data_IF_466016525321
#
_entry.id   IF_466016525321
#
_cell.length_a   1.000
_cell.length_b   1.000
_cell.length_c   1.000
_cell.angle_alpha   90.00
_cell.angle_beta   90.00
_cell.angle_gamma   90.00
#
_symmetry.space_group_name_H-M   'P 1'
#
loop_
_entity.id
_entity.type
_entity.pdbx_description
1 polymer ?
#
# COMPACT_ATOMS: atom_id res chain seq x y z
N UNK A 1 42.79 15.81 2.69
CA UNK A 1 43.50 14.77 2.62
C UNK A 1 43.26 14.11 3.74
N UNK A 2 43.67 14.51 5.02
CA UNK A 2 43.56 13.74 6.02
C UNK A 2 41.92 13.53 6.42
N UNK A 3 40.94 14.80 6.35
CA UNK A 3 39.74 14.69 6.96
C UNK A 3 39.12 13.60 5.57
N UNK A 4 39.26 13.72 4.40
CA UNK A 4 38.86 13.09 3.36
C UNK A 4 39.17 11.43 3.55
N UNK A 5 40.35 11.07 4.01
CA UNK A 5 40.67 9.73 4.37
C UNK A 5 40.07 8.92 5.83
N UNK A 6 39.70 10.20 6.83
CA UNK A 6 39.19 9.76 7.87
C UNK A 6 37.57 9.38 7.99
N UNK A 7 36.85 10.23 7.22
CA UNK A 7 35.39 10.27 6.47
C UNK A 7 35.09 8.84 5.24
N UNK A 8 35.73 8.87 5.02
CA UNK A 8 35.35 7.51 3.12
C UNK A 8 36.54 6.25 3.41
N UNK A 9 37.64 6.70 4.27
CA UNK A 9 38.50 5.59 4.24
C UNK A 9 39.44 5.58 3.05
N UNK A 10 39.55 6.58 2.68
CA UNK A 10 39.97 7.05 0.45
C UNK A 10 41.41 7.07 1.50
N UNK A 11 42.28 6.05 0.97
CA UNK A 11 43.87 6.42 0.67
C UNK A 11 43.98 7.18 -0.44
N UNK A 12 45.94 7.49 -0.43
CA UNK A 12 45.90 8.38 -1.40
C UNK A 12 46.16 7.46 -2.78
N UNK A 13 46.38 6.03 -2.86
CA UNK A 13 46.29 5.13 -4.05
C UNK A 13 44.64 5.56 -4.80
N UNK A 14 43.40 5.46 -3.79
CA UNK A 14 42.21 5.79 -4.23
C UNK A 14 41.73 6.99 -4.84
N UNK A 15 42.62 8.10 -4.85
CA UNK A 15 42.78 9.02 -5.02
C UNK A 15 43.65 9.42 -6.27
N UNK A 16 44.62 8.93 -6.65
CA UNK A 16 45.29 8.92 -7.43
C UNK A 16 44.55 7.66 -8.97
N UNK A 17 43.75 7.03 -8.39
CA UNK A 17 43.23 5.73 -9.24
C UNK A 17 41.99 6.63 -9.95
N UNK A 18 40.95 7.13 -9.17
CA UNK A 18 39.90 8.05 -9.87
C UNK A 18 39.75 9.32 -9.70
N UNK A 19 41.19 10.12 -9.49
CA UNK A 19 41.69 11.04 -9.76
C UNK A 19 40.36 12.42 -8.88
N UNK A 20 40.22 11.48 -7.76
CA UNK A 20 39.42 12.27 -6.54
C UNK A 20 39.68 13.83 -6.27
N UNK A 21 39.21 14.99 -6.45
CA UNK A 21 39.36 15.72 -5.95
C UNK A 21 38.23 16.68 -5.61
N UNK A 22 38.56 17.89 -4.84
CA UNK A 22 37.35 18.63 -4.44
C UNK A 22 37.10 19.82 -5.59
N UNK A 23 35.69 20.12 -5.43
CA UNK A 23 34.98 21.01 -6.55
C UNK A 23 35.36 22.49 -5.94
N UNK A 24 35.74 22.96 -6.97
CA UNK A 24 36.20 24.92 -6.68
C UNK A 24 34.34 25.79 -6.59
N UNK A 25 34.61 26.53 -5.90
CA UNK A 25 33.20 27.30 -5.70
C UNK A 25 32.45 27.31 -6.42
N UNK A 26 30.85 27.06 -6.73
CA UNK A 26 30.33 27.11 -8.34
C UNK A 26 28.63 27.87 -7.46
N UNK A 27 28.35 28.75 -8.40
CA UNK A 27 27.10 29.18 -8.47
C UNK A 27 25.76 27.92 -8.16
N UNK A 28 24.89 27.84 -7.68
CA UNK A 28 23.54 27.36 -8.12
C UNK A 28 22.33 28.16 -8.62
N UNK A 29 22.36 28.24 -9.85
CA UNK A 29 21.32 29.29 -10.58
C UNK A 29 19.82 29.46 -9.42
N UNK A 30 19.64 30.66 -9.61
CA UNK A 30 18.20 31.53 -9.72
C UNK A 30 17.54 31.56 -8.16
N UNK A 31 18.61 31.37 -7.16
CA UNK A 31 18.07 31.65 -5.57
C UNK A 31 18.29 32.98 -5.70
N UNK A 32 17.93 33.61 -5.15
CA UNK A 32 18.01 35.58 -4.56
C UNK A 32 18.86 35.03 -3.00
N UNK A 33 20.13 35.41 -3.26
CA UNK A 33 20.98 35.18 -2.21
C UNK A 33 22.36 34.58 -2.62
N UNK A 34 23.41 35.26 -2.46
CA UNK A 34 24.93 34.82 -2.96
C UNK A 34 24.84 33.10 -2.56
N UNK A 35 24.37 32.43 -2.60
CA UNK A 35 24.74 30.43 -1.84
C UNK A 35 25.98 29.71 -2.91
N UNK A 36 26.76 29.91 -2.36
CA UNK A 36 28.13 28.80 -3.00
C UNK A 36 28.32 27.66 -2.68
N UNK A 37 27.89 26.34 -3.40
CA UNK A 37 28.70 25.10 -3.45
C UNK A 37 29.69 25.18 -3.12
N UNK A 38 30.89 24.84 -2.27
CA UNK A 38 32.01 24.50 -2.13
C UNK A 38 32.78 23.11 -1.61
N UNK A 39 33.82 22.56 -2.04
CA UNK A 39 34.83 21.56 -1.87
C UNK A 39 33.92 20.45 -1.48
N UNK A 40 32.47 19.73 -2.40
CA UNK A 40 32.57 18.65 -3.05
C UNK A 40 33.58 18.05 -3.42
N UNK A 41 33.39 16.58 -2.82
CA UNK A 41 33.90 15.24 -3.40
C UNK A 41 33.80 15.42 -4.19
N UNK A 42 34.50 15.15 -5.72
CA UNK A 42 34.67 14.93 -6.92
C UNK A 42 35.59 13.85 -7.76
N UNK A 43 34.75 13.40 -8.63
CA UNK A 43 35.41 12.03 -9.38
C UNK A 43 34.79 12.32 -10.88
N UNK A 44 35.53 12.20 -11.83
CA UNK A 44 35.61 11.88 -13.33
C UNK A 44 35.50 10.46 -13.40
N UNK A 45 33.88 9.95 -14.04
CA UNK A 45 33.51 8.96 -15.00
C UNK A 45 34.15 7.81 -15.07
N UNK A 46 34.43 6.90 -14.97
CA UNK A 46 35.33 5.91 -15.59
C UNK A 46 34.78 4.84 -16.50
N UNK A 47 34.80 5.01 -17.73
CA UNK A 47 34.26 4.08 -18.63
C UNK A 47 35.01 2.42 -18.89
N UNK A 48 33.58 1.67 -20.03
CA UNK A 48 34.09 0.08 -19.61
C UNK A 48 35.84 0.53 -19.93
N UNK A 49 36.26 1.25 -21.10
CA UNK A 49 37.61 1.13 -21.15
C UNK A 49 38.62 1.10 -20.57
N UNK A 50 38.00 1.92 -19.22
CA UNK A 50 39.01 2.96 -18.21
C UNK A 50 39.37 4.35 -18.93
N UNK A 51 39.08 4.79 -19.22
CA UNK A 51 39.31 5.98 -19.86
C UNK A 51 38.01 6.82 -19.42
N UNK A 52 38.85 8.53 -18.75
CA UNK A 52 38.16 8.91 -18.38
C UNK A 52 37.25 10.51 -18.82
N UNK A 53 35.47 10.18 -18.13
CA UNK A 53 34.63 10.48 -19.19
C UNK A 53 34.54 12.03 -18.73
N UNK A 54 34.39 12.92 -19.57
CA UNK A 54 33.68 14.54 -18.87
C UNK A 54 32.42 14.43 -18.26
N UNK A 55 32.18 13.88 -17.67
CA UNK A 55 30.74 13.45 -16.96
C UNK A 55 31.61 13.14 -15.44
N UNK A 56 31.24 14.24 -14.22
CA UNK A 56 31.56 14.01 -12.82
C UNK A 56 30.57 13.52 -12.03
N UNK A 57 30.76 12.82 -11.32
CA UNK A 57 30.18 12.48 -9.92
C UNK A 57 30.71 13.17 -8.67
N UNK A 58 29.92 13.94 -8.21
CA UNK A 58 29.80 14.84 -6.70
C UNK A 58 29.21 13.97 -5.23
N UNK A 59 29.78 14.73 -4.29
CA UNK A 59 29.68 14.11 -3.22
C UNK A 59 29.74 14.93 -2.04
N UNK A 60 28.57 15.04 -0.87
CA UNK A 60 29.00 15.79 -0.15
C UNK A 60 29.30 14.92 0.89
N UNK A 61 30.57 15.64 1.72
CA UNK A 61 31.61 15.04 2.41
C UNK A 61 31.21 16.43 4.09
N UNK A 62 30.66 15.89 4.72
CA UNK A 62 30.49 17.19 5.49
C UNK A 62 31.43 16.47 6.94
N UNK A 63 32.31 17.25 7.31
CA UNK A 63 32.21 19.08 7.26
C UNK A 63 32.66 19.44 6.37
N UNK A 64 33.51 18.91 5.50
CA UNK A 64 34.23 19.79 4.46
C UNK A 64 33.62 20.22 3.49
N UNK A 65 32.20 19.92 3.25
CA UNK A 65 31.91 20.50 1.73
C UNK A 65 30.77 21.58 2.23
N UNK A 66 31.16 22.16 2.03
CA UNK A 66 29.84 23.52 1.78
C UNK A 66 28.90 23.35 1.20
N UNK A 67 27.78 22.61 1.83
CA UNK A 67 26.24 22.72 1.26
C UNK A 67 25.24 23.37 2.20
N UNK A 68 24.14 24.61 1.75
CA UNK A 68 23.32 24.30 3.05
C UNK A 68 22.02 23.73 2.70
N UNK A 69 21.95 22.94 2.01
CA UNK A 69 20.70 22.07 1.41
C UNK A 69 20.22 20.45 1.95
N UNK A 70 21.55 20.61 2.64
CA UNK A 70 21.79 19.04 2.61
C UNK A 70 21.86 18.50 4.52
N UNK A 71 21.09 17.63 5.08
CA UNK A 71 21.13 17.49 6.17
C UNK A 71 22.12 15.53 6.00
N UNK A 72 23.07 15.60 5.21
CA UNK A 72 23.83 14.21 5.09
C UNK A 72 24.41 13.94 3.99
N UNK A 73 25.22 12.75 3.31
CA UNK A 73 26.35 12.73 2.40
C UNK A 73 25.63 12.03 1.28
N UNK A 74 25.13 13.18 0.49
CA UNK A 74 24.26 12.68 -1.09
C UNK A 74 25.43 12.88 -1.38
N UNK A 75 25.19 11.65 -3.01
CA UNK A 75 25.92 11.87 -4.02
C UNK A 75 25.16 12.13 -5.02
N UNK A 76 25.85 13.19 -6.14
CA UNK A 76 25.10 13.28 -7.23
C UNK A 76 26.40 13.09 -8.91
N UNK A 77 25.31 12.88 -10.22
CA UNK A 77 26.19 13.24 -11.28
C UNK A 77 25.41 14.45 -12.25
N UNK A 78 26.23 15.45 -12.48
CA UNK A 78 25.57 16.25 -13.80
C UNK A 78 25.14 15.52 -15.00
N UNK A 79 24.06 15.61 -15.75
CA UNK A 79 23.11 15.21 -16.68
C UNK A 79 22.22 14.44 -16.51
N UNK A 80 21.27 14.34 -17.29
CA UNK A 80 20.28 13.74 -17.54
C UNK A 80 20.28 12.15 -17.25
N UNK A 81 20.71 11.58 -17.96
CA UNK A 81 21.14 9.88 -18.28
C UNK A 81 22.30 9.37 -17.79
N UNK A 82 21.49 8.50 -16.76
CA UNK A 82 22.44 7.53 -15.92
C UNK A 82 23.78 6.76 -16.85
N UNK A 83 25.03 6.56 -16.39
CA UNK A 83 26.04 6.07 -16.83
C UNK A 83 26.49 5.34 -15.88
N UNK A 84 26.96 4.11 -15.99
CA UNK A 84 27.83 3.10 -15.40
C UNK A 84 29.26 3.46 -15.34
N UNK A 85 29.40 3.39 -13.82
CA UNK A 85 30.59 4.05 -13.04
C UNK A 85 31.64 2.56 -13.15
N UNK A 86 32.77 2.36 -13.91
CA UNK A 86 33.20 1.23 -13.62
C UNK A 86 34.67 1.68 -12.74
N UNK A 87 35.36 0.34 -12.40
CA UNK A 87 36.65 0.96 -11.35
C UNK A 87 37.75 0.78 -11.81
N UNK A 88 37.50 0.20 -13.27
CA UNK A 88 38.67 0.05 -14.14
C UNK A 88 38.24 -0.92 -15.20
N UNK A 89 39.40 -0.49 -16.45
CA UNK A 89 39.05 -1.13 -17.95
C UNK A 89 38.66 -2.51 -17.63
N UNK A 90 37.51 -3.32 -18.33
CA UNK A 90 36.87 -4.42 -18.00
C UNK A 90 37.70 -5.54 -19.27
N UNK A 91 37.69 -6.79 -18.45
CA UNK A 91 38.63 -7.56 -19.33
C UNK A 91 37.68 -8.85 -19.77
N UNK A 92 37.99 -9.76 -20.57
CA UNK A 92 37.13 -10.63 -20.77
C UNK A 92 36.86 -11.77 -20.11
N UNK A 93 37.54 -11.86 -18.52
CA UNK A 93 37.21 -13.40 -17.79
C UNK A 93 36.42 -12.41 -16.36
N UNK A 94 36.22 -10.89 -16.49
CA UNK A 94 36.06 -10.07 -15.34
C UNK A 94 34.52 -11.05 -14.66
N UNK A 95 34.68 -10.98 -13.57
CA UNK A 95 33.33 -11.01 -12.78
C UNK A 95 33.10 -9.68 -11.77
N UNK A 96 31.60 -9.50 -11.60
CA UNK A 96 31.57 -7.94 -11.55
C UNK A 96 30.91 -8.29 -10.21
N UNK A 97 31.28 -6.90 -9.33
CA UNK A 97 30.27 -6.27 -8.26
C UNK A 97 29.35 -5.55 -8.58
N UNK A 98 28.70 -5.39 -8.24
CA UNK A 98 27.24 -4.26 -8.30
C UNK A 98 27.15 -3.37 -7.33
N UNK A 99 27.42 -2.23 -7.08
CA UNK A 99 27.54 -1.22 -5.95
C UNK A 99 26.23 -0.28 -5.75
N UNK A 100 25.57 0.41 -4.83
CA UNK A 100 24.41 0.63 -4.79
C UNK A 100 24.76 2.49 -4.91
N UNK A 101 26.19 2.72 -4.89
CA UNK A 101 26.29 4.24 -5.06
C UNK A 101 27.97 4.02 -5.66
N UNK A 102 28.44 5.55 -5.61
CA UNK A 102 29.79 5.27 -6.23
C UNK A 102 30.47 5.79 -5.15
N UNK A 103 30.13 5.64 -4.29
CA UNK A 103 31.17 5.81 -2.72
C UNK A 103 31.08 4.22 -2.71
N UNK A 104 30.38 4.03 -2.21
CA UNK A 104 30.42 2.35 -1.87
C UNK A 104 31.31 1.47 -2.91
N UNK A 105 31.45 1.61 -4.62
CA UNK A 105 32.33 1.33 -5.44
C UNK A 105 33.80 1.83 -5.34
N UNK A 106 33.75 2.99 -4.41
CA UNK A 106 35.24 3.44 -4.00
C UNK A 106 35.52 2.08 -2.99
N UNK A 107 34.33 2.54 -1.68
CA UNK A 107 34.75 1.29 -0.44
C UNK A 107 35.29 0.45 -1.43
N UNK A 108 34.85 -0.40 -1.72
CA UNK A 108 34.63 -1.74 -2.22
C UNK A 108 36.09 -2.50 -3.38
N UNK A 109 36.43 -1.22 -3.92
CA UNK A 109 37.71 -0.81 -4.20
C UNK A 109 38.70 -1.25 -3.40
N UNK A 110 38.71 -0.20 -2.82
CA UNK A 110 39.68 -0.35 -1.35
C UNK A 110 40.09 -1.20 -0.57
N UNK A 111 38.36 -1.74 -0.17
CA UNK A 111 38.72 -3.23 0.59
C UNK A 111 39.14 -4.47 -0.41
N UNK A 112 38.85 -4.58 -1.56
CA UNK A 112 39.97 -5.73 -2.49
C UNK A 112 41.39 -5.41 -2.65
N UNK A 113 41.88 -4.09 -2.11
CA UNK A 113 43.44 -3.69 -2.17
C UNK A 113 44.39 -5.05 -1.65
N UNK A 114 45.13 -5.70 -2.53
CA UNK A 114 46.28 -6.66 -2.86
C UNK A 114 45.23 -7.97 -2.36
N UNK A 115 44.08 -8.38 -3.06
CA UNK A 115 43.82 -9.35 -2.98
C UNK A 115 43.40 -10.42 -4.54
N UNK A 116 43.23 -11.21 -4.20
CA UNK A 116 42.70 -11.62 -6.06
C UNK A 116 41.49 -10.83 -6.39
N UNK A 117 40.39 -10.18 -5.89
CA UNK A 117 39.55 -9.94 -6.15
C UNK A 117 39.66 -8.15 -7.47
N UNK A 118 41.07 -8.02 -7.22
CA UNK A 118 41.45 -6.87 -7.77
C UNK A 118 41.87 -6.77 -9.48
N UNK A 119 42.40 -8.54 -9.30
CA UNK A 119 42.60 -8.73 -10.71
C UNK A 119 41.98 -9.63 -11.42
N UNK A 120 40.82 -9.92 -10.64
CA UNK A 120 39.43 -10.96 -11.08
C UNK A 120 37.99 -10.13 -11.09
N UNK A 121 37.42 -8.94 -10.27
CA UNK A 121 36.63 -8.39 -10.38
C UNK A 121 36.38 -6.90 -11.29
N UNK A 122 35.50 -6.38 -11.70
CA UNK A 122 35.28 -5.08 -11.97
C UNK A 122 34.21 -4.60 -10.87
N UNK A 123 34.29 -3.34 -10.30
CA UNK A 123 33.13 -3.09 -9.69
C UNK A 123 32.40 -1.99 -9.93
N UNK A 124 30.74 -2.11 -10.27
CA UNK A 124 30.34 -1.12 -10.95
C UNK A 124 29.66 -0.57 -10.22
N UNK A 125 28.83 0.57 -10.51
CA UNK A 125 27.87 1.94 -9.84
C UNK A 125 26.87 2.58 -10.84
N UNK A 126 26.10 2.72 -10.67
CA UNK A 126 24.88 3.65 -11.29
C UNK A 126 25.80 5.11 -10.86
N UNK A 127 25.75 6.05 -11.65
CA UNK A 127 26.34 7.42 -11.41
C UNK A 127 25.08 8.42 -10.89
N UNK A 128 24.16 7.28 -10.59
CA UNK A 128 23.09 8.26 -10.45
C UNK A 128 21.72 6.96 -8.73
N UNK A 129 22.46 6.20 -8.40
CA UNK A 129 22.36 5.53 -7.35
C UNK A 129 21.47 4.41 -7.80
N UNK A 130 20.82 3.69 -6.95
CA UNK A 130 20.16 2.46 -6.94
C UNK A 130 18.75 2.74 -7.67
N UNK A 131 18.18 4.14 -7.71
CA UNK A 131 16.79 4.49 -8.10
C UNK A 131 17.10 4.73 -9.26
N UNK A 132 17.96 4.90 -10.01
CA UNK A 132 18.27 5.26 -11.62
C UNK A 132 19.30 4.40 -12.66
N UNK A 133 18.97 3.52 -13.38
CA UNK A 133 19.98 2.21 -13.76
C UNK A 133 20.22 2.74 -15.18
N UNK A 134 21.59 3.07 -15.57
CA UNK A 134 21.54 2.88 -16.90
C UNK A 134 21.26 2.05 -17.77
N UNK A 135 20.47 2.58 -19.19
CA UNK A 135 19.87 1.31 -20.13
C UNK A 135 20.37 0.42 -20.04
N UNK A 136 21.68 0.30 -20.32
CA UNK A 136 22.44 -1.20 -20.51
C UNK A 136 22.28 -1.97 -19.94
N UNK A 137 21.96 -1.90 -18.07
CA UNK A 137 21.64 -3.11 -17.41
C UNK A 137 20.38 -3.53 -17.54
N UNK A 138 19.41 -2.64 -18.43
CA UNK A 138 18.49 -3.27 -18.50
C UNK A 138 17.78 -4.22 -19.66
N UNK A 139 19.28 -4.67 -20.00
CA UNK A 139 19.60 -5.52 -21.12
C UNK A 139 20.46 -6.70 -20.62
N UNK A 140 20.35 -8.07 -20.92
CA UNK A 140 20.56 -9.11 -20.49
C UNK A 140 22.10 -9.14 -21.79
N UNK A 141 22.04 -8.27 -22.21
CA UNK A 141 23.05 -8.44 -23.25
C UNK A 141 24.30 -7.95 -22.68
N UNK A 142 24.13 -7.01 -21.65
CA UNK A 142 25.07 -6.17 -20.42
C UNK A 142 25.58 -7.22 -19.80
N UNK A 143 24.71 -7.98 -19.12
CA UNK A 143 25.17 -9.05 -17.88
C UNK A 143 25.72 -10.24 -18.79
N UNK A 144 25.47 -10.59 -19.83
CA UNK A 144 25.87 -11.82 -20.10
C UNK A 144 27.47 -11.91 -20.39
N UNK A 145 28.02 -11.02 -20.75
CA UNK A 145 29.60 -10.70 -20.66
C UNK A 145 30.64 -11.29 -18.96
N UNK A 146 29.47 -11.26 -18.40
CA UNK A 146 30.56 -11.48 -16.54
C UNK A 146 30.22 -12.72 -16.28
N UNK A 147 31.39 -12.77 -16.04
CA UNK A 147 31.60 -14.24 -15.76
C UNK A 147 30.93 -14.86 -14.54
N UNK A 148 30.61 -14.06 -13.38
CA UNK A 148 29.74 -13.51 -12.07
C UNK A 148 29.01 -12.51 -11.75
N UNK A 149 28.06 -12.19 -11.55
CA UNK A 149 27.10 -11.13 -11.42
C UNK A 149 27.05 -11.18 -9.54
N UNK A 150 27.93 -10.59 -8.66
CA UNK A 150 27.78 -10.36 -7.82
C UNK A 150 26.93 -9.29 -7.24
N UNK A 151 25.67 -8.77 -6.71
CA UNK A 151 25.12 -7.71 -5.93
C UNK A 151 25.47 -7.31 -4.54
N UNK A 152 25.81 -6.07 -4.47
CA UNK A 152 26.29 -5.49 -3.01
C UNK A 152 25.35 -4.22 -2.38
N UNK A 153 24.21 -4.29 -2.77
CA UNK A 153 23.31 -3.43 -2.20
C UNK A 153 23.12 -3.41 -0.98
N UNK A 154 23.87 -2.55 -0.04
CA UNK A 154 23.73 -1.91 1.16
C UNK A 154 22.53 -1.01 1.27
N UNK A 155 21.86 -0.90 2.91
CA UNK A 155 20.72 -0.32 3.20
C UNK A 155 21.26 1.51 3.50
N UNK A 156 20.62 2.00 3.19
CA UNK A 156 20.96 3.88 3.29
C UNK A 156 19.42 3.59 3.81
N UNK A 157 18.95 3.82 4.99
CA UNK A 157 17.69 4.20 5.92
C UNK A 157 16.98 3.76 5.34
N UNK A 158 15.95 2.88 5.64
CA UNK A 158 14.22 2.23 6.05
C UNK A 158 13.70 2.59 4.76
N UNK A 159 13.93 2.80 3.65
CA UNK A 159 12.92 2.86 2.17
C UNK A 159 12.90 1.80 1.15
N UNK A 160 14.23 1.47 1.02
CA UNK A 160 14.78 0.56 0.15
C UNK A 160 14.63 -0.90 0.24
N UNK A 161 14.41 -2.08 -0.03
CA UNK A 161 14.31 -3.32 -0.27
C UNK A 161 15.62 -3.76 -1.02
N UNK A 162 16.87 -3.78 -0.67
CA UNK A 162 18.37 -4.17 -0.92
C UNK A 162 18.08 -5.54 -1.58
N UNK A 163 17.07 -6.60 -0.85
CA UNK A 163 16.93 -8.05 -2.01
C UNK A 163 16.10 -7.70 -2.96
N UNK A 164 15.10 -6.75 -3.05
CA UNK A 164 14.08 -6.50 -4.01
C UNK A 164 15.21 -5.85 -5.37
N UNK A 165 15.80 -4.76 -4.71
CA UNK A 165 16.72 -4.46 -5.74
C UNK A 165 17.57 -5.75 -6.78
N UNK A 166 18.36 -6.42 -5.77
CA UNK A 166 19.05 -7.65 -6.58
C UNK A 166 18.18 -8.96 -7.03
N UNK A 167 16.95 -8.73 -6.79
CA UNK A 167 15.82 -8.94 -7.67
C UNK A 167 15.79 -9.09 -9.28
N UNK A 168 15.63 -7.39 -9.32
CA UNK A 168 15.52 -6.25 -10.19
C UNK A 168 16.74 -6.67 -11.10
N UNK A 169 17.96 -6.86 -10.61
CA UNK A 169 18.87 -7.29 -11.56
C UNK A 169 19.08 -8.08 -12.16
N UNK A 170 18.72 -9.34 -10.86
CA UNK A 170 18.58 -11.09 -11.35
C UNK A 170 17.23 -11.06 -12.56
N UNK A 171 16.60 -10.08 -12.34
CA UNK A 171 15.82 -10.25 -13.89
C UNK A 171 15.92 -9.38 -15.26
N UNK A 172 17.06 -8.43 -14.88
CA UNK A 172 17.33 -7.88 -15.83
C UNK A 172 18.91 -8.93 -16.58
N UNK A 173 19.58 -9.37 -16.09
CA UNK A 173 20.61 -10.25 -15.95
C UNK A 173 20.01 -11.37 -16.88
N UNK A 174 19.01 -11.68 -16.49
CA UNK A 174 18.44 -13.26 -17.60
C UNK A 174 18.92 -14.31 -16.61
N UNK A 175 20.06 -14.77 -16.02
CA UNK A 175 20.29 -15.73 -15.17
C UNK A 175 20.81 -15.72 -13.85
N UNK A 176 21.58 -16.23 -13.20
CA UNK A 176 21.55 -16.07 -11.62
C UNK A 176 22.80 -15.35 -11.27
N UNK A 177 22.21 -14.84 -10.83
CA UNK A 177 23.37 -13.58 -9.87
C UNK A 177 23.94 -13.92 -8.46
N UNK A 178 24.54 -13.82 -7.37
CA UNK A 178 24.76 -13.65 -6.39
C UNK A 178 24.88 -12.27 -5.35
N UNK A 179 23.59 -12.70 -4.30
CA UNK A 179 23.47 -11.82 -3.78
C UNK A 179 24.62 -11.54 -2.11
N UNK A 180 25.42 -10.64 -1.95
CA UNK A 180 26.50 -10.61 -0.92
C UNK A 180 25.54 -9.87 -0.11
N UNK A 181 25.03 -10.61 1.01
CA UNK A 181 24.10 -9.88 2.66
C UNK A 181 25.41 -8.71 2.73
N UNK A 182 24.77 -7.57 3.02
CA UNK A 182 25.26 -6.60 4.18
C UNK A 182 25.92 -6.90 5.40
N UNK A 183 26.40 -6.26 4.96
CA UNK A 183 27.51 -6.35 6.44
C UNK A 183 26.82 -5.80 7.57
N UNK A 184 27.25 -5.93 9.01
CA UNK A 184 26.18 -5.05 10.07
C UNK A 184 26.44 -3.56 10.26
N UNK A 185 26.47 -2.91 9.72
CA UNK A 185 27.23 -1.42 8.94
C UNK A 185 25.90 -1.22 8.06
N UNK A 186 25.58 0.25 8.08
CA UNK A 186 24.92 1.25 6.92
C UNK A 186 25.31 0.71 5.56
N UNK A 187 26.50 1.17 5.57
CA UNK A 187 27.24 0.49 3.89
C UNK A 187 28.07 0.62 4.08
N UNK A 188 28.58 -0.04 2.76
CA UNK A 188 30.19 -0.64 2.52
C UNK A 188 31.56 0.40 3.27
N UNK A 189 31.40 2.18 2.52
CA UNK A 189 31.87 2.62 3.20
C UNK A 189 32.16 3.01 4.82
N UNK A 190 31.24 2.34 5.52
CA UNK A 190 31.63 2.15 6.68
C UNK A 190 31.63 0.49 7.01
N UNK A 191 31.49 -0.24 6.42
CA UNK A 191 32.10 -1.45 6.44
C UNK A 191 33.95 -2.09 6.41
N UNK A 192 34.24 -0.44 5.39
CA UNK A 192 35.57 -0.08 5.15
C UNK A 192 36.20 0.58 6.56
N UNK A 193 35.96 1.22 6.50
CA UNK A 193 35.97 2.10 8.46
C UNK A 193 36.03 1.00 8.88
N UNK A 194 35.50 0.45 9.11
CA UNK A 194 34.95 -1.25 10.43
C UNK A 194 36.11 -2.05 10.02
N UNK A 195 37.35 -2.21 8.95
CA UNK A 195 38.19 -2.61 8.73
C UNK A 195 37.94 -4.07 7.82
N UNK A 196 37.13 -4.28 7.25
CA UNK A 196 36.41 -4.91 5.86
C UNK A 196 37.57 -5.07 5.01
N UNK A 197 38.84 -5.66 4.77
CA UNK A 197 39.48 -5.59 3.73
C UNK A 197 39.93 -7.11 3.62
N UNK A 198 40.48 -7.58 2.20
CA UNK A 198 41.28 -8.22 1.43
C UNK A 198 40.99 -9.47 1.74
N UNK A 199 40.92 -10.85 2.59
CA UNK A 199 39.86 -12.05 2.41
C UNK A 199 39.53 -12.35 2.99
N UNK A 200 38.79 -11.01 3.85
CA UNK A 200 37.66 -11.25 4.54
C UNK A 200 36.46 -10.35 3.26
N UNK A 201 36.80 -9.74 2.57
CA UNK A 201 35.72 -9.55 1.29
C UNK A 201 35.76 -10.72 0.68
N UNK A 202 36.97 -11.26 -0.01
CA UNK A 202 37.27 -12.02 -0.20
C UNK A 202 36.16 -13.33 -0.27
N UNK A 203 36.29 -13.60 1.32
CA UNK A 203 35.15 -14.86 1.86
C UNK A 203 34.03 -14.63 1.47
N UNK A 204 33.52 -12.89 1.86
CA UNK A 204 31.90 -12.71 1.53
C UNK A 204 31.53 -13.26 0.73
N UNK A 205 32.81 -12.46 -1.24
CA UNK A 205 31.96 -12.70 -2.23
C UNK A 205 32.24 -14.17 -2.59
N UNK A 206 32.76 -15.03 -2.40
CA UNK A 206 32.65 -16.87 -2.41
C UNK A 206 31.60 -17.44 -1.34
N UNK A 207 31.03 -16.98 -0.38
CA UNK A 207 29.82 -17.04 0.15
C UNK A 207 28.61 -16.47 -0.40
N UNK A 208 28.18 -15.39 -0.96
CA UNK A 208 27.26 -14.99 -1.66
C UNK A 208 26.35 -16.26 -1.77
N UNK A 209 24.97 -15.39 -1.38
CA UNK A 209 23.51 -16.36 -1.68
C UNK A 209 23.14 -16.35 -3.23
N UNK A 210 23.34 -17.64 -3.70
CA UNK A 210 22.39 -17.89 -4.87
C UNK A 210 20.97 -17.03 -5.33
N UNK A 211 20.90 -16.28 -5.88
CA UNK A 211 19.46 -15.85 -6.63
C UNK A 211 19.58 -16.58 -8.12
N UNK A 212 18.73 -17.49 -8.07
CA UNK A 212 18.47 -18.35 -9.33
C UNK A 212 17.22 -17.91 -10.19
N UNK A 213 17.16 -18.14 -11.45
CA UNK A 213 16.42 -17.36 -12.12
C UNK A 213 14.69 -18.44 -11.91
N UNK A 214 15.11 -19.54 -11.37
CA UNK A 214 13.66 -20.18 -10.70
C UNK A 214 12.93 -19.73 -9.96
N UNK A 215 14.10 -19.01 -9.01
CA UNK A 215 13.60 -18.48 -7.70
C UNK A 215 12.75 -16.95 -8.37
N UNK A 216 13.39 -16.25 -9.08
CA UNK A 216 12.94 -15.10 -9.68
C UNK A 216 11.65 -15.56 -10.23
N UNK A 217 11.07 -16.25 -11.05
CA UNK A 217 10.24 -16.85 -11.74
C UNK A 217 9.22 -16.84 -10.44
N UNK A 218 9.74 -17.67 -9.12
CA UNK A 218 8.54 -17.87 -8.44
C UNK A 218 8.19 -16.42 -7.71
N UNK A 219 9.00 -15.42 -7.68
CA UNK A 219 8.97 -14.11 -6.64
C UNK A 219 8.12 -13.77 -7.87
N UNK A 220 8.06 -13.78 -9.09
CA UNK A 220 6.64 -13.12 -10.41
C UNK A 220 5.82 -13.40 -9.97
N UNK A 221 5.24 -14.82 -9.26
CA UNK A 221 4.07 -15.01 -9.00
C UNK A 221 2.88 -15.08 -7.98
N UNK A 222 3.61 -14.18 -7.37
CA UNK A 222 3.01 -14.01 -5.74
C UNK A 222 3.41 -12.36 -5.29
N UNK A 223 2.28 -11.89 -5.73
CA UNK A 223 2.24 -10.55 -5.18
C UNK A 223 1.03 -10.29 -3.66
N UNK A 224 2.39 -9.49 -2.80
CA UNK A 224 1.20 -8.77 -1.48
C UNK A 224 0.57 -8.25 -2.07
N UNK A 225 -0.64 -7.54 -1.66
CA UNK A 225 -1.51 -6.99 -0.99
C UNK A 225 -2.16 -6.57 0.18
N UNK A 226 -2.68 -5.63 0.50
CA UNK A 226 -3.35 -5.40 2.17
C UNK A 226 -4.71 -5.76 2.02
N UNK A 227 -4.56 -6.48 3.22
CA UNK A 227 -5.70 -7.48 3.71
C UNK A 227 -6.57 -6.63 4.08
N UNK A 228 -7.03 -5.19 3.97
CA UNK A 228 -8.09 -4.71 4.38
C UNK A 228 -9.47 -4.85 3.72
N UNK A 229 -10.46 -5.26 4.25
CA UNK A 229 -11.56 -5.66 4.04
C UNK A 229 -12.99 -4.88 5.29
N UNK A 230 -13.85 -4.42 4.12
CA UNK A 230 -15.12 -4.34 4.62
C UNK A 230 -16.19 -5.21 4.49
N UNK A 231 -16.88 -4.68 5.96
CA UNK A 231 -18.10 -5.45 5.84
C UNK A 231 -19.44 -4.51 5.45
N UNK A 232 -19.63 -4.61 4.56
CA UNK A 232 -21.14 -3.83 3.43
C UNK A 232 -22.35 -4.40 3.56
N UNK A 233 -22.26 -5.07 4.87
CA UNK A 233 -23.81 -5.47 5.41
C UNK A 233 -24.30 -3.93 6.00
N UNK A 234 -23.38 -3.63 6.63
CA UNK A 234 -23.95 -1.83 7.49
C UNK A 234 -22.81 -1.17 7.53
N UNK A 235 -22.08 -0.62 6.04
CA UNK A 235 -21.31 0.35 6.39
C UNK A 235 -21.71 1.12 5.18
N UNK A 236 -21.14 2.70 5.61
CA UNK A 236 -21.14 3.66 4.37
C UNK A 236 -19.25 3.94 4.39
N UNK A 237 -19.16 3.23 3.13
CA UNK A 237 -17.66 2.85 2.69
C UNK A 237 -17.38 3.27 0.89
N UNK A 238 -16.42 4.42 0.76
CA UNK A 238 -15.75 4.62 -0.43
C UNK A 238 -17.06 5.63 -0.88
N UNK A 239 -18.14 6.36 -0.24
CA UNK A 239 -18.97 7.43 -0.64
C UNK A 239 -20.20 6.63 -0.72
N UNK A 240 -20.68 5.54 -0.87
CA UNK A 240 -21.62 5.05 -0.93
C UNK A 240 -22.15 4.31 0.08
N UNK A 241 -23.54 3.53 0.67
CA UNK A 241 -24.75 3.17 1.21
C UNK A 241 -24.30 2.07 0.53
N UNK A 242 -24.76 0.47 0.94
CA UNK A 242 -24.85 -0.46 0.40
C UNK A 242 -25.87 -1.12 1.53
N UNK A 243 -26.66 -1.69 0.71
CA UNK A 243 -27.99 -2.85 1.44
C UNK A 243 -27.68 -4.28 0.88
N UNK A 244 -27.82 -5.38 1.74
CA UNK A 244 -27.58 -6.53 1.02
C UNK A 244 -29.35 -7.00 1.57
N UNK A 245 -30.17 -7.60 0.22
CA UNK A 245 -31.31 -7.88 0.34
C UNK A 245 -31.47 -9.75 -0.20
N UNK A 246 -32.58 -10.64 0.29
CA UNK A 246 -32.42 -11.91 -0.17
C UNK A 246 -33.47 -12.10 -1.24
N UNK A 247 -33.02 -12.12 -2.44
CA UNK A 247 -34.20 -12.24 -3.68
C UNK A 247 -34.44 -13.69 -4.10
N UNK A 248 -35.48 -13.56 -4.81
CA UNK A 248 -35.65 -15.50 -5.17
C UNK A 248 -35.37 -14.87 -6.77
N UNK A 249 -34.38 -15.75 -7.28
CA UNK A 249 -33.79 -16.09 -8.64
C UNK A 249 -34.80 -17.32 -8.74
N UNK A 250 -35.30 -17.01 -10.17
CA UNK A 250 -35.84 -18.24 -11.33
C UNK A 250 -35.22 -18.22 -12.49
N UNK A 251 -34.51 -19.12 -12.55
CA UNK A 251 -33.83 -19.29 -14.33
C UNK A 251 -34.08 -20.57 -14.65
N UNK A 252 -34.81 -19.71 -16.18
CA UNK A 252 -35.03 -20.76 -17.33
C UNK A 252 -34.13 -21.54 -17.94
N UNK A 253 -33.99 -23.21 -18.23
CA UNK A 253 -33.05 -23.87 -18.38
C UNK A 253 -33.56 -24.69 -19.47
N UNK A 254 -33.16 -24.92 -20.59
CA UNK A 254 -33.32 -25.82 -21.30
C UNK A 254 -33.86 -27.34 -21.17
N UNK A 255 -34.10 -27.36 -19.42
CA UNK A 255 -34.58 -28.75 -18.97
C UNK A 255 -35.77 -28.73 -17.90
N UNK A 256 -36.23 -27.25 -17.91
CA UNK A 256 -37.02 -26.73 -16.42
C UNK A 256 -36.75 -25.43 -16.22
N UNK A 257 -37.40 -25.13 -15.05
CA UNK A 257 -37.01 -23.98 -14.18
C UNK A 257 -36.40 -24.36 -13.18
N UNK A 258 -35.11 -23.54 -12.96
CA UNK A 258 -34.68 -24.08 -11.49
C UNK A 258 -34.67 -22.32 -10.16
N UNK A 259 -35.15 -22.52 -9.21
CA UNK A 259 -35.42 -21.64 -8.41
C UNK A 259 -34.34 -21.43 -7.31
N UNK A 260 -33.61 -20.47 -6.75
CA UNK A 260 -33.03 -20.51 -5.26
C UNK A 260 -33.23 -18.83 -5.13
N UNK A 261 -32.71 -19.12 -3.74
CA UNK A 261 -32.57 -17.41 -2.89
C UNK A 261 -31.19 -17.24 -3.14
N UNK A 262 -31.08 -15.42 -3.22
CA UNK A 262 -29.76 -15.24 -3.42
C UNK A 262 -29.26 -13.83 -3.09
N UNK A 263 -28.59 -13.99 -2.51
CA UNK A 263 -28.25 -12.32 -1.60
C UNK A 263 -27.50 -11.76 -3.00
N UNK A 264 -28.29 -10.60 -2.84
CA UNK A 264 -27.73 -9.22 -4.03
C UNK A 264 -27.55 -8.15 -3.15
N UNK A 265 -26.45 -7.08 -3.51
CA UNK A 265 -26.10 -6.08 -2.74
C UNK A 265 -26.22 -4.89 -3.27
N UNK A 266 -27.32 -3.93 -3.04
CA UNK A 266 -27.73 -2.56 -3.52
C UNK A 266 -26.97 -1.36 -3.02
N UNK A 267 -26.38 -0.48 -4.06
CA UNK A 267 -25.40 0.44 -3.84
C UNK A 267 -26.47 1.72 -4.17
N UNK A 268 -25.87 2.77 -3.17
CA UNK A 268 -27.02 3.91 -3.38
C UNK A 268 -26.42 4.67 -4.82
N UNK A 269 -25.66 4.40 -5.41
CA UNK A 269 -25.68 5.10 -6.90
C UNK A 269 -26.48 4.20 -7.85
N UNK A 270 -27.13 3.18 -7.29
CA UNK A 270 -27.61 2.62 -7.91
C UNK A 270 -27.57 1.47 -9.14
N UNK A 271 -26.40 0.81 -8.79
CA UNK A 271 -25.81 -0.23 -9.03
C UNK A 271 -26.16 -1.87 -8.34
N UNK A 272 -26.12 -2.89 -8.75
CA UNK A 272 -26.06 -3.72 -8.22
C UNK A 272 -24.98 -4.41 -7.73
N UNK A 273 -24.73 -5.65 -6.81
CA UNK A 273 -23.41 -5.92 -7.06
C UNK A 273 -23.99 -7.28 -6.16
N UNK A 274 -23.05 -8.55 -6.51
CA UNK A 274 -23.01 -9.87 -6.08
C UNK A 274 -21.75 -10.06 -5.13
N UNK A 275 -21.60 -10.65 -4.44
CA UNK A 275 -20.60 -11.44 -3.09
C UNK A 275 -20.29 -12.80 -3.91
N UNK A 276 -18.56 -12.83 -4.62
CA UNK A 276 -17.94 -14.10 -5.24
C UNK A 276 -16.78 -14.04 -3.95
N UNK A 277 -16.85 -15.39 -4.50
CA UNK A 277 -16.04 -16.37 -3.85
C UNK A 277 -15.01 -16.58 -5.08
N UNK A 278 -13.43 -15.91 -4.84
CA UNK A 278 -12.20 -15.52 -6.07
C UNK A 278 -11.68 -17.27 -6.21
N UNK A 279 -11.38 -17.39 -7.11
CA UNK A 279 -10.85 -18.85 -7.70
C UNK A 279 -9.06 -19.00 -6.42
N UNK A 280 -9.15 -19.77 -5.87
CA UNK A 280 -8.43 -20.01 -4.50
C UNK A 280 -7.13 -21.03 -4.98
N UNK A 281 -6.43 -21.83 -4.95
CA UNK A 281 -5.43 -22.85 -4.71
C UNK A 281 -6.45 -24.12 -4.48
N UNK A 282 -6.23 -25.14 -4.91
CA UNK A 282 -6.24 -26.62 -4.20
C UNK A 282 -6.36 -26.56 -2.49
N UNK A 283 -7.41 -27.39 -2.01
CA UNK A 283 -7.29 -26.61 -0.38
C UNK A 283 -7.02 -26.01 0.30
N UNK A 284 -7.20 -24.65 0.10
CA UNK A 284 -7.30 -23.40 0.46
C UNK A 284 -8.51 -23.68 1.40
N UNK A 285 -8.16 -23.40 3.07
CA UNK A 285 -9.29 -23.41 3.84
C UNK A 285 -9.91 -22.06 3.57
N UNK A 286 -11.53 -22.46 4.02
CA UNK A 286 -12.74 -21.11 3.68
C UNK A 286 -12.67 -19.97 3.92
N UNK A 287 -11.94 -20.12 5.18
CA UNK A 287 -11.65 -18.76 6.19
C UNK A 287 -11.01 -18.01 5.53
N UNK A 288 -9.58 -18.52 4.29
CA UNK A 288 -8.75 -18.47 3.84
C UNK A 288 -8.96 -17.61 2.54
N UNK A 289 -10.67 -17.78 1.99
CA UNK A 289 -10.79 -17.61 0.43
C UNK A 289 -11.09 -16.04 0.53
N UNK A 290 -10.74 -15.72 -0.40
CA UNK A 290 -11.35 -14.10 -0.43
C UNK A 290 -12.41 -14.11 -1.23
N UNK A 291 -13.47 -12.87 -0.90
CA UNK A 291 -14.47 -12.68 -1.22
C UNK A 291 -14.71 -11.16 -1.80
N UNK A 292 -14.95 -10.51 -3.24
CA UNK A 292 -15.10 -9.56 -3.44
C UNK A 292 -16.22 -9.32 -3.81
N UNK A 293 -16.88 -7.97 -3.65
CA UNK A 293 -17.97 -7.52 -5.03
C UNK A 293 -17.65 -7.69 -5.95
N UNK A 294 -18.47 -8.17 -6.99
CA UNK A 294 -18.41 -7.69 -8.31
C UNK A 294 -19.59 -6.54 -8.87
N UNK A 295 -19.69 -5.68 -9.47
CA UNK A 295 -18.76 -5.32 -10.28
C UNK A 295 -17.06 -4.50 -9.38
N UNK A 296 -17.46 -4.27 -8.55
CA UNK A 296 -16.10 -3.25 -7.82
C UNK A 296 -15.19 -3.46 -7.66
N UNK A 297 -14.88 -4.72 -6.86
CA UNK A 297 -13.95 -5.46 -6.73
C UNK A 297 -14.14 -5.29 -5.26
N UNK A 298 -14.66 -4.56 -4.27
CA UNK A 298 -14.22 -4.35 -3.18
C UNK A 298 -14.19 -5.79 -2.21
N UNK A 299 -12.99 -5.72 -1.45
CA UNK A 299 -12.87 -7.20 -0.91
C UNK A 299 -13.48 -7.19 0.75
N UNK A 300 -13.74 -8.42 0.81
CA UNK A 300 -15.36 -8.53 1.55
C UNK A 300 -14.86 -9.24 2.97
N UNK A 301 -14.94 -8.94 4.10
CA UNK A 301 -14.72 -9.31 5.22
C UNK A 301 -15.17 -10.99 5.48
N UNK A 302 -16.68 -10.95 5.29
CA UNK A 302 -17.65 -11.77 5.30
C UNK A 302 -19.00 -11.90 4.14
N UNK A 303 -19.33 -13.01 3.98
CA UNK A 303 -20.24 -12.93 3.01
C UNK A 303 -21.16 -11.72 3.20
N UNK A 304 -22.06 -11.15 2.31
CA UNK A 304 -23.06 -9.71 3.13
C UNK A 304 -24.32 -10.58 4.04
N UNK A 305 -24.60 -9.94 4.77
CA UNK A 305 -26.08 -10.61 5.27
C UNK A 305 -26.77 -10.01 5.45
N UNK A 306 -28.13 -10.54 4.51
CA UNK A 306 -29.31 -9.57 4.62
C UNK A 306 -30.21 -9.52 5.98
N UNK A 307 -30.90 -8.58 6.14
CA UNK A 307 -31.82 -8.27 7.58
C UNK A 307 -33.04 -9.30 7.74
N UNK A 308 -33.15 -9.88 8.20
CA UNK A 308 -35.06 -11.06 8.48
C UNK A 308 -35.93 -9.83 8.30
N UNK A 309 -35.67 -8.95 8.59
CA UNK A 309 -36.65 -7.92 8.64
C UNK A 309 -36.84 -7.05 7.53
N UNK A 310 -35.43 -7.04 6.41
CA UNK A 310 -35.79 -6.23 5.68
C UNK A 310 -36.75 -5.70 5.11
N UNK A 311 -36.34 -4.08 5.28
CA UNK A 311 -37.52 -2.81 4.76
C UNK A 311 -37.49 -2.93 2.77
N UNK A 312 -36.71 -3.19 2.62
CA UNK A 312 -36.17 -3.22 1.07
C UNK A 312 -37.19 -4.66 0.35
N UNK A 313 -37.94 -4.47 -0.37
CA UNK A 313 -38.76 -5.35 -1.35
C UNK A 313 -38.21 -5.10 -2.93
N UNK A 314 -38.34 -6.62 -3.26
CA UNK A 314 -38.03 -6.54 -4.73
C UNK A 314 -38.79 -5.63 -5.84
N UNK A 315 -39.98 -5.57 -5.22
CA UNK A 315 -40.93 -4.58 -6.52
C UNK A 315 -39.63 -2.64 -6.52
N UNK A 316 -39.22 -2.84 -5.02
CA UNK A 316 -39.31 -1.42 -4.82
C UNK A 316 -37.35 -1.00 -5.51
N UNK A 317 -36.84 -2.43 -5.52
CA UNK A 317 -35.58 -2.10 -5.86
C UNK A 317 -35.41 -2.36 -7.29
N UNK A 318 -36.48 -3.00 -7.62
CA UNK A 318 -36.18 -2.81 -9.21
C UNK A 318 -36.64 -1.25 -9.74
N UNK A 319 -37.72 -0.63 -9.08
CA UNK A 319 -37.88 0.28 -9.77
C UNK A 319 -36.56 1.30 -9.09
N UNK A 320 -36.02 1.38 -7.85
CA UNK A 320 -34.77 1.98 -8.04
C UNK A 320 -33.68 2.18 -9.03
N UNK A 321 -33.36 0.12 -9.20
CA UNK A 321 -32.09 0.18 -10.15
C UNK A 321 -32.80 0.37 -11.82
N UNK A 322 -34.00 0.18 -11.83
CA UNK A 322 -34.27 0.30 -13.56
C UNK A 322 -35.24 1.20 -14.17
N UNK A 323 -36.06 1.79 -13.06
CA UNK A 323 -36.77 2.64 -13.14
C UNK A 323 -36.63 4.25 -12.88
N UNK A 324 -35.16 4.16 -12.40
CA UNK A 324 -35.08 5.68 -11.93
C UNK A 324 -36.02 6.29 -10.65
N UNK A 325 -36.48 5.68 -9.68
CA UNK A 325 -37.14 5.97 -8.83
C UNK A 325 -36.57 6.60 -7.91
N UNK A 326 -37.15 8.14 -7.67
CA UNK A 326 -36.62 8.72 -6.50
C UNK A 326 -37.85 8.53 -5.39
N UNK A 327 -36.67 8.78 -3.68
CA UNK A 327 -37.85 9.27 -2.86
C UNK A 327 -38.52 10.80 -2.86
N UNK A 328 -39.43 10.82 -2.94
CA UNK A 328 -40.40 12.04 -2.51
C UNK A 328 -39.13 13.07 -1.73
N UNK A 329 -39.62 14.13 -2.01
CA UNK A 329 -38.23 15.15 -1.97
C UNK A 329 -38.41 15.27 0.48
N UNK A 330 -36.99 15.33 1.17
CA UNK A 330 -37.54 15.06 2.54
C UNK A 330 -38.36 15.62 3.34
N UNK A 331 -38.50 16.94 2.73
CA UNK A 331 -39.73 17.45 3.47
C UNK A 331 -41.09 17.13 3.47
N UNK A 332 -41.40 16.54 2.16
CA UNK A 332 -42.45 15.62 2.18
C UNK A 332 -42.69 14.19 3.03
N UNK A 333 -41.32 13.78 3.05
CA UNK A 333 -41.58 12.69 3.46
C UNK A 333 -41.50 13.14 5.36
N UNK A 334 -40.82 14.08 5.93
CA UNK A 334 -41.39 14.14 7.30
C UNK A 334 -42.50 14.41 7.16
N UNK A 335 -43.03 15.27 6.80
CA UNK A 335 -44.65 15.76 6.98
C UNK A 335 -45.84 14.12 6.61
N UNK A 336 -45.35 13.33 5.74
CA UNK A 336 -46.04 11.97 5.71
C UNK A 336 -45.65 11.15 7.39
N UNK A 337 -44.68 10.92 7.52
CA UNK A 337 -43.88 10.41 8.81
C UNK A 337 -44.60 10.92 9.89
N UNK A 338 -44.93 12.34 9.78
CA UNK A 338 -45.32 13.07 11.11
C UNK A 338 -46.79 12.60 10.96
N UNK A 339 -47.56 12.89 9.82
CA UNK A 339 -49.04 12.63 9.69
C UNK A 339 -49.72 11.18 10.15
N UNK A 340 -48.49 10.18 9.22
CA UNK A 340 -49.01 8.82 10.01
C UNK A 340 -48.51 8.54 11.91
N UNK A 341 -47.63 9.07 12.13
CA UNK A 341 -47.40 8.99 14.07
C UNK A 341 -48.29 9.80 14.58
N UNK A 342 -49.16 10.98 14.00
CA UNK A 342 -50.16 11.53 15.01
C UNK A 342 -51.57 10.86 14.90
N UNK A 343 -52.01 10.12 13.71
CA UNK A 343 -53.15 9.31 13.48
C UNK A 343 -52.87 7.77 14.56
N UNK A 344 -51.80 7.72 14.81
CA UNK A 344 -51.46 6.59 15.83
C UNK A 344 -51.32 6.97 16.70
N UNK A 345 -50.76 7.91 18.03
CA UNK A 345 -50.17 8.06 19.06
C UNK A 345 -50.45 9.66 19.14
N UNK A 346 -51.15 10.04 20.49
CA UNK A 346 -51.38 11.28 21.14
C UNK A 346 -49.91 11.95 21.86
N UNK A 347 -49.29 12.11 21.18
CA UNK A 347 -47.73 12.58 22.23
C UNK A 347 -48.31 14.08 23.00
N UNK A 348 -47.66 14.60 23.77
CA UNK A 348 -47.79 15.92 25.01
C UNK A 348 -47.83 17.06 23.92
N UNK A 349 -46.49 17.13 23.06
CA UNK A 349 -45.56 17.97 22.44
C UNK A 349 -45.35 17.81 21.25
N UNK A 350 -46.23 18.37 20.37
CA UNK A 350 -45.96 19.18 19.23
C UNK A 350 -44.71 18.79 18.40
N UNK A 351 -43.98 19.23 19.21
CA UNK A 351 -42.68 19.16 18.55
C UNK A 351 -41.63 18.03 18.62
N UNK A 352 -42.28 16.85 19.50
CA UNK A 352 -42.23 15.60 19.63
C UNK A 352 -42.31 14.58 18.49
N UNK A 353 -43.23 14.87 17.33
CA UNK A 353 -43.45 14.44 16.19
C UNK A 353 -42.75 14.59 15.13
N UNK A 354 -41.98 15.87 14.84
CA UNK A 354 -40.84 16.38 14.43
C UNK A 354 -39.66 15.56 14.91
N UNK A 355 -39.41 15.53 15.94
CA UNK A 355 -37.85 14.98 16.49
C UNK A 355 -38.53 13.09 15.75
N UNK A 356 -39.59 12.43 16.12
CA UNK A 356 -39.39 11.00 15.64
C UNK A 356 -39.06 10.91 13.92
N UNK A 357 -40.30 11.64 13.01
CA UNK A 357 -39.98 11.91 11.96
C UNK A 357 -38.47 11.79 11.46
N UNK A 358 -37.87 12.94 12.14
CA UNK A 358 -36.93 12.93 11.57
C UNK A 358 -35.87 11.71 12.58
N UNK A 359 -35.82 11.34 13.50
CA UNK A 359 -35.15 10.05 13.65
C UNK A 359 -35.63 8.66 12.41
N UNK A 360 -36.58 8.57 12.24
CA UNK A 360 -37.44 7.67 11.37
C UNK A 360 -35.72 7.74 10.43
N UNK A 361 -35.84 9.05 9.44
CA UNK A 361 -35.27 8.97 8.55
C UNK A 361 -33.84 8.46 8.45
N UNK A 362 -33.53 8.72 9.86
CA UNK A 362 -31.90 8.94 10.45
C UNK A 362 -31.86 6.94 10.17
N UNK A 363 -32.43 6.58 10.50
CA UNK A 363 -32.81 4.96 10.64
C UNK A 363 -32.06 4.13 9.09
N UNK A 364 -32.79 4.75 7.83
CA UNK A 364 -32.21 4.15 6.68
C UNK A 364 -30.78 4.97 6.25
N UNK A 365 -30.14 5.82 7.13
CA UNK A 365 -28.68 6.44 6.42
C UNK A 365 -27.95 6.46 8.12
N UNK A 366 -27.98 5.64 8.66
CA UNK A 366 -27.83 5.87 9.89
C UNK A 366 -26.10 5.16 9.91
N UNK A 367 -25.49 4.46 8.78
CA UNK A 367 -24.58 3.94 8.68
C UNK A 367 -23.36 5.14 8.31
N UNK A 368 -23.64 6.57 7.96
CA UNK A 368 -23.26 7.42 7.59
C UNK A 368 -22.88 8.18 8.96
N UNK A 369 -23.43 8.17 9.71
CA UNK A 369 -23.14 8.95 11.29
C UNK A 369 -22.32 8.40 12.28
N UNK A 370 -21.33 8.54 13.10
CA UNK A 370 -20.60 7.86 14.36
C UNK A 370 -21.84 7.74 15.38
N UNK A 371 -22.95 8.51 15.45
CA UNK A 371 -23.58 8.36 16.76
C UNK A 371 -24.98 8.37 16.04
N UNK A 372 -25.96 7.38 16.50
CA UNK A 372 -27.32 7.40 16.42
C UNK A 372 -27.89 8.08 17.42
N UNK A 373 -29.08 9.02 17.49
CA UNK A 373 -29.99 9.27 18.74
C UNK A 373 -30.85 8.03 19.56
N UNK A 374 -30.33 8.00 20.52
CA UNK A 374 -31.42 7.40 21.67
C UNK A 374 -32.05 7.77 22.50
N UNK A 375 -33.65 7.40 22.14
CA UNK A 375 -34.90 8.27 22.27
C UNK A 375 -35.53 7.71 23.77
N UNK A 376 -35.51 7.58 24.62
CA UNK A 376 -36.17 7.50 26.48
C UNK A 376 -37.73 8.07 26.04
N UNK A 377 -38.42 7.29 25.57
CA UNK A 377 -40.22 7.62 25.94
C UNK A 377 -40.18 6.95 27.49
N UNK A 378 -41.33 8.09 27.86
CA UNK A 378 -41.54 8.24 29.47
C UNK A 378 -42.67 8.63 29.98
N UNK A 379 -43.55 8.06 30.76
CA UNK A 379 -45.07 8.29 31.01
C UNK A 379 -46.06 6.82 31.45
N UNK A 380 -46.97 7.13 32.17
CA UNK A 380 -47.63 6.65 33.18
C UNK A 380 -48.37 5.00 31.83
N UNK A 381 -48.11 4.34 33.10
CA UNK A 381 -48.98 2.89 32.40
C UNK A 381 -50.09 3.10 31.89
N UNK A 382 -50.23 2.74 29.89
CA UNK A 382 -51.32 3.29 29.44
C UNK A 382 -51.44 3.77 28.78
N UNK A 383 -50.25 4.84 28.58
CA UNK A 383 -50.23 6.12 27.90
C UNK A 383 -50.16 5.91 26.66
N UNK A 384 -49.69 5.03 26.04
CA UNK A 384 -49.87 4.69 24.23
C UNK A 384 -48.22 4.24 24.03
N UNK A 385 -46.97 4.56 24.73
CA UNK A 385 -46.01 4.18 24.81
C UNK A 385 -45.76 2.58 23.59
N UNK A 386 -46.37 1.43 23.98
CA UNK A 386 -46.36 0.30 22.96
C UNK A 386 -46.74 0.72 22.05
N UNK A 387 -48.00 1.32 21.83
CA UNK A 387 -47.91 2.12 20.30
C UNK A 387 -47.28 2.47 19.82
N UNK A 388 -47.06 3.33 20.57
CA UNK A 388 -45.82 4.42 19.99
C UNK A 388 -44.53 3.50 18.94
N UNK A 389 -44.22 2.66 20.21
CA UNK A 389 -43.15 2.09 19.40
C UNK A 389 -43.50 0.91 18.33
N UNK A 390 -44.71 0.65 18.63
CA UNK A 390 -44.82 0.08 17.10
C UNK A 390 -44.90 1.00 15.83
N UNK A 391 -46.01 1.96 16.05
CA UNK A 391 -46.18 2.70 15.27
C UNK A 391 -44.31 3.56 14.28
N UNK A 392 -43.35 3.70 15.12
CA UNK A 392 -42.04 3.57 14.93
C UNK A 392 -41.79 2.57 13.85
N UNK A 393 -42.01 1.29 14.58
CA UNK A 393 -41.70 0.33 14.09
C UNK A 393 -41.76 0.28 12.43
N UNK A 394 -42.81 0.06 12.00
CA UNK A 394 -43.83 -0.03 10.84
C UNK A 394 -43.12 1.21 9.99
N UNK A 395 -42.17 2.27 10.39
CA UNK A 395 -41.95 2.92 9.32
C UNK A 395 -40.33 3.36 9.47
N UNK A 396 -39.42 2.93 10.32
CA UNK A 396 -37.58 2.36 10.67
C UNK A 396 -37.40 1.00 9.50
N UNK A 397 -35.98 1.50 9.49
CA UNK A 397 -35.06 0.39 8.73
C UNK A 397 -34.90 -0.69 9.77
N UNK A 398 -35.55 -1.56 8.92
CA UNK A 398 -34.97 -3.04 8.74
C UNK A 398 -35.45 -3.42 10.73
N UNK A 399 -36.93 -2.89 11.52
CA UNK A 399 -37.32 -2.75 12.22
C UNK A 399 -37.53 -4.35 12.53
N UNK A 400 -37.36 -5.38 13.57
CA UNK A 400 -37.66 -6.41 14.40
C UNK A 400 -39.43 -6.26 15.04
N UNK A 401 -39.88 -5.22 15.26
CA UNK A 401 -40.93 -4.49 15.71
C UNK A 401 -40.88 -4.27 17.33
N UNK A 402 -40.76 -3.94 18.12
CA UNK A 402 -41.32 -3.60 19.63
C UNK A 402 -40.64 -5.69 20.32
N UNK A 403 -39.92 -4.99 21.22
CA UNK A 403 -38.57 -5.99 22.18
C UNK A 403 -38.84 -5.85 23.68
N UNK A 404 -39.99 -6.70 24.21
CA UNK A 404 -39.70 -7.14 25.75
C UNK A 404 -38.35 -6.87 26.50
N UNK A 405 -37.83 -7.70 27.50
CA UNK A 405 -36.87 -7.49 28.45
C UNK A 405 -36.33 -8.41 27.48
N UNK A 406 -34.93 -8.46 27.05
CA UNK A 406 -33.85 -9.35 26.66
C UNK A 406 -32.54 -8.74 27.39
N UNK A 407 -31.67 -9.89 27.44
CA UNK A 407 -30.13 -9.64 27.82
C UNK A 407 -29.61 -8.52 27.34
N UNK A 408 -28.54 -8.18 27.64
CA UNK A 408 -27.99 -7.05 27.14
C UNK A 408 -27.13 -7.64 25.75
N UNK A 409 -26.46 -9.04 25.82
CA UNK A 409 -26.13 -9.57 24.30
C UNK A 409 -27.09 -10.33 24.04
N UNK A 410 -28.08 -10.21 24.00
CA UNK A 410 -29.22 -10.37 22.61
C UNK A 410 -29.45 -9.01 22.25
N UNK A 411 -29.47 -8.04 22.55
CA UNK A 411 -29.93 -6.77 22.12
C UNK A 411 -28.63 -6.56 21.23
N UNK A 412 -27.78 -6.61 21.41
CA UNK A 412 -26.76 -6.54 20.47
C UNK A 412 -26.66 -7.28 19.68
N UNK A 413 -26.69 -8.80 19.46
CA UNK A 413 -26.82 -9.65 18.14
C UNK A 413 -28.23 -9.20 17.67
N UNK A 414 -28.81 -8.75 17.95
CA UNK A 414 -30.49 -8.41 17.28
C UNK A 414 -30.00 -7.15 16.30
N UNK A 415 -29.07 -6.13 17.23
CA UNK A 415 -28.70 -4.80 16.59
C UNK A 415 -27.93 -4.80 15.16
N UNK A 416 -27.19 -6.26 15.86
CA UNK A 416 -26.03 -6.84 14.76
C UNK A 416 -26.84 -7.37 13.07
N UNK A 417 -28.18 -7.97 13.86
CA UNK A 417 -28.43 -8.71 12.81
C UNK A 417 -29.71 -8.32 11.83
N UNK A 418 -30.33 -6.97 12.29
CA UNK A 418 -30.99 -6.54 11.83
C UNK A 418 -30.32 -5.01 11.19
N UNK A 419 -29.64 -4.79 11.72
CA UNK A 419 -28.56 -3.58 11.19
C UNK A 419 -29.53 -2.28 10.90
N UNK A 420 -30.49 -2.29 12.02
CA UNK A 420 -31.83 -1.17 11.57
C UNK A 420 -31.90 -1.08 13.06
N UNK A 421 -33.20 -0.28 13.26
CA UNK A 421 -34.37 0.32 14.54
C UNK A 421 -34.41 -0.70 15.07
N UNK A 422 -34.35 -0.89 16.45
CA UNK A 422 -34.94 -1.56 18.02
C UNK A 422 -35.59 -0.60 18.60
N UNK A 423 -36.66 -1.21 19.16
CA UNK A 423 -37.62 -0.65 19.81
C UNK A 423 -37.65 -1.52 21.05
N UNK A 424 -37.25 -0.90 22.14
CA UNK A 424 -37.21 -1.75 23.93
C UNK A 424 -38.64 -1.42 24.28
N UNK A 425 -39.26 -2.51 25.08
CA UNK A 425 -40.74 -1.76 25.78
C UNK A 425 -39.80 -2.71 26.85
N UNK A 426 -39.69 -1.72 28.10
CA UNK A 426 -39.82 -2.07 29.46
C UNK A 426 -40.92 -2.95 29.78
N UNK A 427 -41.85 -4.07 29.51
CA UNK A 427 -42.65 -4.38 30.24
C UNK A 427 -42.60 -4.39 31.40
N UNK A 428 -43.22 -3.89 32.18
CA UNK A 428 -43.93 -3.50 33.69
C UNK A 428 -44.95 -4.44 34.17
#
# INVERSE_FOLDING_TARGET
MKAVESTLGVSRHLVERFRLGLSEPYPKGAVVGNVVHANALVAPIIDRNGAFSSRYVYRVLPPITTDFRIDGPVTWCAGRDPLTCFSRKVLADDSVIVCGSVAELWAVVEMMRGSALESTHVVISSSHGVENWPDEWRTAEFWSRWKRITVSFAVPGASADPDGLAYDVARHAARDIYRLPPCDAADWTECLLNGLRGDKLRRAVQSATLISQAEVRRAEAVSYGDAASEDISSTYSRGFLFEAIRVRESIATSTGSHERYSVIVIRSDRTRHAAREMPSPARTPKADRVLRLEPDGCLLRRQPVPSSDSTWRWPSVHAFLYQGATAPPLAELLDRIEGHLRASVWLPNQSDFRLLACSVVVTYCQQIFEAVPLILVSGEKGSGKTELAIAMTELCANSPGPIGLVSAASLVRLSDATHGFVAIDDLE
#
